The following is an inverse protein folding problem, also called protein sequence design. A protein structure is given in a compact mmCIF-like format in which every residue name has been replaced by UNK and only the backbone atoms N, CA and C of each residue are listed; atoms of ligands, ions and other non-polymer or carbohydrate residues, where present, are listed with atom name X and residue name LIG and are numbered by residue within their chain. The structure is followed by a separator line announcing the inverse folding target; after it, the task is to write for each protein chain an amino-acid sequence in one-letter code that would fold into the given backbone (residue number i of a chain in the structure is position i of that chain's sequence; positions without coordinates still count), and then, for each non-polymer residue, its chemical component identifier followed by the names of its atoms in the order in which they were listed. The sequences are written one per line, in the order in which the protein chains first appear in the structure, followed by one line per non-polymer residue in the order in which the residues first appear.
data_IF_087458259491
#
_entry.id   IF_087458259491
#
_cell.length_a   1.000
_cell.length_b   1.000
_cell.length_c   1.000
_cell.angle_alpha   90.00
_cell.angle_beta   90.00
_cell.angle_gamma   90.00
#
_symmetry.space_group_name_H-M   'P 1'
#
loop_
_entity.id
_entity.type
_entity.pdbx_description
1 polymer ?
#
# COMPACT_ATOMS: atom_id res chain seq x y z
N UNK A 1 15.60 -4.54 0.15
CA UNK A 1 14.04 -4.75 -0.09
C UNK A 1 13.10 -3.84 -0.20
N UNK A 2 12.98 -3.10 1.39
CA UNK A 2 12.25 -1.96 0.84
C UNK A 2 11.80 -1.10 -0.15
N UNK A 3 12.91 -0.68 -0.65
CA UNK A 3 13.36 0.51 -1.53
C UNK A 3 12.82 -0.30 -2.89
N UNK A 4 13.63 -0.79 -3.27
CA UNK A 4 12.90 -2.58 -4.47
C UNK A 4 11.45 -2.15 -4.22
N UNK A 5 10.91 -2.91 -3.35
CA UNK A 5 9.49 -3.03 -3.13
C UNK A 5 8.68 -1.64 -3.45
N UNK A 6 9.21 -0.94 -2.68
CA UNK A 6 8.17 0.10 -2.81
C UNK A 6 8.69 0.60 -4.47
N UNK A 7 9.38 0.72 -5.01
CA UNK A 7 9.51 1.15 -6.28
C UNK A 7 9.05 0.03 -7.55
N UNK A 8 8.75 -0.89 -7.02
CA UNK A 8 7.94 -1.62 -7.85
C UNK A 8 6.24 -1.74 -7.73
N UNK A 9 6.26 -1.14 -6.05
CA UNK A 9 4.61 -1.24 -6.03
C UNK A 9 4.06 0.12 -6.89
N UNK A 10 4.86 1.05 -6.90
CA UNK A 10 4.41 1.94 -7.24
C UNK A 10 4.30 2.21 -9.02
N UNK A 11 5.73 1.33 -9.78
CA UNK A 11 5.20 1.00 -10.84
C UNK A 11 3.98 0.48 -11.41
N UNK A 12 3.73 -0.71 -10.51
CA UNK A 12 2.39 -1.46 -10.55
C UNK A 12 1.50 -0.92 -10.84
N UNK A 13 1.19 0.36 -9.40
CA UNK A 13 -0.02 1.28 -9.42
C UNK A 13 -0.06 2.20 -10.99
N UNK A 14 0.96 2.80 -11.53
CA UNK A 14 0.86 3.57 -12.32
C UNK A 14 0.45 2.87 -13.59
N UNK A 15 0.70 1.63 -13.77
CA UNK A 15 0.32 0.17 -14.81
C UNK A 15 -1.07 0.45 -14.72
N UNK A 16 -1.81 -0.11 -13.55
CA UNK A 16 -2.93 -0.17 -13.21
C UNK A 16 -3.63 1.44 -13.81
N UNK A 17 -3.44 2.20 -14.05
CA UNK A 17 -3.90 3.79 -13.88
C UNK A 17 -3.85 3.97 -15.15
N UNK A 18 -3.46 3.43 -16.18
CA UNK A 18 -2.96 3.58 -17.63
C UNK A 18 -3.95 2.50 -18.49
N UNK A 19 -5.05 2.63 -19.42
CA UNK A 19 -6.21 2.04 -19.77
C UNK A 19 -5.63 0.99 -20.54
N UNK A 20 -4.46 1.19 -21.41
CA UNK A 20 -4.07 0.66 -21.92
C UNK A 20 -3.45 -0.37 -21.83
N UNK A 21 -2.36 0.08 -20.90
CA UNK A 21 -1.97 -1.24 -20.16
C UNK A 21 -2.57 -2.27 -19.05
N UNK A 22 -4.00 -1.61 -18.84
CA UNK A 22 -4.79 -2.13 -18.08
C UNK A 22 -5.28 -3.56 -19.03
N UNK A 23 -6.07 -2.80 -20.79
CA UNK A 23 -6.46 -4.11 -21.13
C UNK A 23 -5.29 -4.93 -21.55
N UNK A 24 -3.86 -4.73 -22.23
CA UNK A 24 -3.04 -5.47 -22.29
C UNK A 24 -2.43 -7.07 -21.66
N UNK A 25 -2.75 -6.51 -20.34
CA UNK A 25 -2.31 -6.88 -19.21
C UNK A 25 -3.34 -7.49 -18.14
N UNK A 26 -4.61 -7.00 -18.29
CA UNK A 26 -5.75 -7.38 -17.17
C UNK A 26 -5.22 -6.64 -16.07
N UNK A 27 -4.71 -6.11 -15.36
CA UNK A 27 -4.46 -5.47 -14.64
C UNK A 27 -5.42 -5.30 -13.67
N UNK A 28 -6.67 -4.89 -14.21
CA UNK A 28 -7.84 -4.37 -13.35
C UNK A 28 -8.45 -5.83 -12.63
N UNK A 29 -8.05 -7.34 -12.93
CA UNK A 29 -8.29 -8.47 -12.30
C UNK A 29 -7.64 -8.32 -10.66
N UNK A 30 -6.66 -7.73 -11.37
CA UNK A 30 -5.01 -7.94 -9.90
C UNK A 30 -5.55 -6.98 -9.10
N UNK A 31 -6.42 -5.97 -9.27
CA UNK A 31 -6.24 -4.68 -8.09
C UNK A 31 -5.58 -5.20 -7.14
N UNK A 32 -6.79 -6.18 -6.30
CA UNK A 32 -7.17 -6.65 -4.70
C UNK A 32 -5.62 -6.99 -4.34
N UNK A 33 -4.81 -7.52 -5.37
CA UNK A 33 -3.98 -8.63 -5.29
C UNK A 33 -2.50 -7.48 -4.53
N UNK A 34 -2.54 -6.03 -5.55
CA UNK A 34 -1.61 -5.03 -5.88
C UNK A 34 -1.47 -4.63 -4.18
N UNK A 35 0.11 -4.37 -3.73
CA UNK A 35 -0.06 -4.04 -2.00
C UNK A 35 -0.25 -2.56 -2.04
N UNK A 36 -0.18 -1.93 -1.08
CA UNK A 36 -0.18 -0.48 -0.66
C UNK A 36 1.40 -0.04 -0.63
N UNK A 37 2.08 0.89 -1.39
CA UNK A 37 3.21 1.38 -1.66
C UNK A 37 3.86 2.04 -0.60
N UNK A 38 4.52 1.68 0.53
CA UNK A 38 4.83 1.62 1.80
C UNK A 38 6.01 2.89 1.43
N UNK A 39 5.80 3.80 2.20
CA UNK A 39 6.83 4.86 3.14
C UNK A 39 6.41 5.50 4.19
N UNK A 40 7.14 6.37 4.71
CA UNK A 40 6.92 7.61 6.10
C UNK A 40 5.44 7.91 5.94
N UNK A 41 5.18 8.22 4.48
CA UNK A 41 3.68 8.79 4.85
C UNK A 41 2.07 7.19 5.03
N UNK A 42 2.64 6.88 4.45
CA UNK A 42 1.62 5.66 4.17
C UNK A 42 1.69 4.68 5.58
N UNK A 43 2.98 4.54 6.03
CA UNK A 43 3.10 3.94 7.09
C UNK A 43 2.29 4.42 8.47
N UNK A 44 2.46 5.86 8.53
CA UNK A 44 2.05 6.37 9.39
C UNK A 44 0.82 6.83 9.48
N UNK A 45 -0.12 6.33 8.29
CA UNK A 45 -1.43 6.56 7.80
C UNK A 45 -1.65 5.23 8.50
N UNK A 46 -1.59 4.33 8.02
CA UNK A 46 -1.37 2.92 8.39
C UNK A 46 -1.79 2.48 10.42
N UNK A 47 -0.66 2.99 10.89
CA UNK A 47 -0.27 2.71 11.99
C UNK A 47 -1.26 3.90 12.81
N UNK A 48 -1.58 5.41 12.22
CA UNK A 48 -2.40 5.82 13.52
C UNK A 48 -3.90 5.07 13.43
N UNK A 49 -4.10 4.23 12.18
CA UNK A 49 -5.35 3.75 12.43
C UNK A 49 -5.73 2.36 12.96
N UNK A 50 -4.43 1.89 13.43
CA UNK A 50 -4.69 0.55 13.84
C UNK A 50 -4.06 0.80 15.30
N UNK A 51 -4.66 -0.44 16.47
CA UNK A 51 -4.09 -0.44 18.01
C UNK A 51 -2.80 -0.04 17.63
N UNK A 52 -2.43 0.81 19.37
CA UNK A 52 -1.10 0.50 19.56
C UNK A 52 -0.31 -0.69 19.66
N UNK A 53 0.96 -1.16 19.08
CA UNK A 53 1.33 -2.37 18.50
C UNK A 53 1.06 -3.11 18.26
N UNK A 54 0.04 -2.82 17.35
CA UNK A 54 -0.62 -3.97 16.09
C UNK A 54 0.19 -4.05 15.01
N UNK A 55 1.26 -3.32 14.77
CA UNK A 55 2.10 -3.19 13.61
C UNK A 55 3.48 -2.76 14.35
N UNK A 56 4.28 -3.15 13.53
CA UNK A 56 5.69 -2.81 13.24
C UNK A 56 6.27 -1.49 13.80
N UNK A 57 6.99 -1.26 14.19
CA UNK A 57 7.77 0.52 14.33
C UNK A 57 8.29 0.86 13.14
N UNK A 58 8.08 1.93 12.28
CA UNK A 58 8.42 2.38 10.74
C UNK A 58 10.09 2.87 10.88
N UNK A 59 11.01 2.06 10.61
CA UNK A 59 12.05 2.69 10.37
C UNK A 59 12.47 3.05 9.41
N UNK A 60 11.82 3.31 8.33
CA UNK A 60 12.20 3.26 7.01
C UNK A 60 12.79 2.63 6.07
N UNK A 61 11.91 2.96 4.75
CA UNK A 61 12.11 2.21 3.51
C UNK A 61 13.21 0.99 3.03
N UNK A 62 14.48 1.62 3.69
CA UNK A 62 15.59 0.78 3.65
C UNK A 62 15.73 -0.61 4.91
N UNK A 63 15.04 -0.12 5.68
CA UNK A 63 14.65 -0.69 6.68
C UNK A 63 13.44 -1.81 7.01
N UNK A 64 13.19 -2.00 6.18
CA UNK A 64 11.99 -2.91 5.91
C UNK A 64 12.07 -4.11 5.38
N UNK A 65 11.70 -4.48 6.54
CA UNK A 65 11.82 -6.52 6.57
C UNK A 65 10.45 -7.12 5.62
N UNK A 66 10.61 -8.13 5.50
CA UNK A 66 9.88 -8.84 4.53
C UNK A 66 8.73 -9.25 6.39
N UNK A 67 8.93 -9.33 6.81
CA UNK A 67 8.21 -10.09 7.50
C UNK A 67 7.26 -8.26 8.15
N UNK A 68 7.94 -7.41 8.04
CA UNK A 68 7.44 -6.04 8.91
C UNK A 68 6.58 -5.66 7.28
N UNK A 69 6.73 -5.85 6.66
CA UNK A 69 6.12 -5.51 5.27
C UNK A 69 5.06 -6.65 4.92
N UNK A 70 4.81 -7.58 5.74
CA UNK A 70 3.59 -8.35 5.67
C UNK A 70 2.80 -8.00 6.45
N UNK A 71 3.35 -7.71 7.76
CA UNK A 71 2.15 -6.73 8.68
C UNK A 71 1.34 -6.04 8.49
N UNK A 72 2.35 -4.67 8.13
CA UNK A 72 1.95 -3.47 7.02
C UNK A 72 0.53 -3.73 6.37
N UNK A 73 0.72 -4.83 5.48
CA UNK A 73 -0.02 -4.77 3.92
C UNK A 73 -1.68 -6.08 4.47
N UNK A 74 -1.41 -6.79 5.58
CA UNK A 74 -2.30 -6.91 5.83
C UNK A 74 -2.96 -6.35 6.24
N UNK A 75 -2.79 -5.16 7.39
CA UNK A 75 -3.34 -4.48 8.30
C UNK A 75 -4.03 -3.32 7.04
N UNK A 76 -3.01 -2.58 5.96
CA UNK A 76 -3.69 -2.12 5.07
C UNK A 76 -5.10 -2.58 4.38
N UNK A 77 -4.89 -4.35 4.27
CA UNK A 77 -6.00 -4.96 3.30
C UNK A 77 -7.49 -4.70 4.31
N UNK A 78 -7.15 -4.86 5.79
CA UNK A 78 -8.30 -4.55 6.34
C UNK A 78 -8.98 -3.14 6.77
N UNK A 79 -7.90 -1.97 6.85
CA UNK A 79 -8.67 -0.70 6.58
C UNK A 79 -8.81 -0.52 5.52
N UNK A 80 -8.21 -0.70 4.20
CA UNK A 80 -9.02 -0.43 2.76
C UNK A 80 -10.28 -1.41 2.71
N UNK A 81 -10.65 -2.45 3.36
CA UNK A 81 -12.22 -3.05 3.14
C UNK A 81 -12.82 -2.04 3.83
N UNK A 82 -12.39 -1.49 5.47
CA UNK A 82 -13.60 -0.33 6.15
C UNK A 82 -14.10 0.62 4.56
N UNK A 83 -13.21 1.48 4.20
CA UNK A 83 -13.15 1.81 3.65
C UNK A 83 -14.01 1.38 1.83
N UNK A 84 -13.96 0.81 1.71
CA UNK A 84 -14.46 0.37 0.60
C UNK A 84 -13.64 0.42 -0.54
N UNK A 85 -12.08 0.26 -0.66
CA UNK A 85 -11.29 0.20 -1.65
C UNK A 85 -9.95 -1.03 -1.44
N UNK A 86 -9.68 -1.07 -2.50
CA UNK A 86 -8.75 -1.57 -2.38
C UNK A 86 -7.23 -1.12 -1.67
N UNK A 87 -6.08 -2.27 -1.14
CA UNK A 87 -5.21 -1.62 -0.03
C UNK A 87 -4.55 -0.39 -0.84
N UNK A 88 -4.05 -1.06 -1.99
CA UNK A 88 -3.10 -0.27 -3.34
C UNK A 88 -3.58 1.72 -3.41
N UNK A 89 -4.90 1.59 -3.30
CA UNK A 89 -5.14 3.26 -3.64
C UNK A 89 -5.56 3.71 -1.88
N UNK A 90 -5.13 3.34 -0.86
CA UNK A 90 -4.73 3.97 0.82
C UNK A 90 -4.36 5.07 0.79
N UNK A 91 -3.05 5.42 -0.32
CA UNK A 91 -2.30 6.75 -0.59
C UNK A 91 -3.03 7.41 -0.80
N UNK A 92 -3.58 7.32 -1.81
CA UNK A 92 -4.18 8.04 -2.56
C UNK A 92 -5.43 9.05 -1.53
N UNK A 93 -5.91 7.92 -0.82
CA UNK A 93 -6.99 8.36 -0.05
C UNK A 93 -6.72 8.69 1.35
N UNK A 94 -5.53 8.40 1.94
CA UNK A 94 -4.96 9.24 2.87
C UNK A 94 -4.72 10.34 2.86
N UNK A 95 -4.09 10.67 1.40
CA UNK A 95 -3.65 12.46 1.07
C UNK A 95 -5.28 13.65 0.90
N UNK A 96 -6.39 12.65 0.63
CA UNK A 96 -7.31 13.39 0.31
C UNK A 96 -8.08 13.73 1.88
N UNK A 97 -8.19 13.00 2.65
CA UNK A 97 -8.06 13.12 3.96
C UNK A 97 -7.63 14.18 4.96
N UNK A 98 -6.70 14.29 4.21
CA UNK A 98 -5.54 15.43 4.96
C UNK A 98 -5.57 16.98 4.51
N UNK A 99 -6.24 16.67 3.18
CA UNK A 99 -6.69 18.40 2.69
C UNK A 99 -8.05 18.41 3.26
#
# INVERSE_FOLDING_TARGET
FGLARKVLNLFLRECLYNAYLQQAFDLGRSEALLELPLDSFTARGVRLRSPKGSVPRWLGVRKLTPEASKVYQARATELAIEAGLDRVHLDLYYWTERG
#
